data_IF_559822922876
#
_entry.id   IF_559822922876
#
_cell.length_a   1.000
_cell.length_b   1.000
_cell.length_c   1.000
_cell.angle_alpha   90.00
_cell.angle_beta   90.00
_cell.angle_gamma   90.00
#
_symmetry.space_group_name_H-M   'P 1'
#
loop_
_entity.id
_entity.type
_entity.pdbx_description
1 polymer ?
#
# COMPACT_ATOMS: atom_id res chain seq x y z
N UNK A 1 -4.10 -24.14 7.18
CA UNK A 1 -4.15 -22.20 6.87
C UNK A 1 -2.89 -21.40 7.39
N UNK A 2 -2.52 -20.69 6.75
CA UNK A 2 -1.60 -19.71 6.70
C UNK A 2 -1.58 -18.25 7.20
N UNK A 3 -0.47 -17.79 7.02
CA UNK A 3 -0.27 -15.87 7.64
C UNK A 3 -0.05 -15.36 6.12
N UNK A 4 -0.90 -14.51 5.94
CA UNK A 4 -0.23 -13.37 4.79
C UNK A 4 1.11 -12.78 4.83
N UNK A 5 2.38 -12.87 4.38
CA UNK A 5 3.66 -12.35 5.00
C UNK A 5 3.68 -10.84 4.85
N UNK A 6 2.43 -10.33 3.81
CA UNK A 6 2.32 -8.61 3.54
C UNK A 6 1.80 -7.90 4.86
N UNK A 7 0.04 -8.75 4.93
CA UNK A 7 -0.55 -8.18 5.99
C UNK A 7 -1.21 -8.80 8.06
N UNK A 8 -0.12 -10.11 7.79
CA UNK A 8 -0.35 -11.01 8.57
C UNK A 8 -1.26 -11.94 8.91
N UNK A 9 -2.64 -11.15 8.11
CA UNK A 9 -4.03 -11.39 8.15
C UNK A 9 -4.07 -13.61 7.80
N UNK A 10 -5.18 -14.07 8.19
CA UNK A 10 -5.34 -15.28 8.03
C UNK A 10 -5.94 -15.89 6.87
N UNK A 11 -4.53 -16.70 6.16
CA UNK A 11 -5.74 -16.83 4.54
C UNK A 11 -5.40 -18.10 4.49
N UNK A 12 -6.56 -18.91 3.70
CA UNK A 12 -6.32 -20.29 3.23
C UNK A 12 -4.79 -20.74 2.62
N UNK A 13 -4.61 -22.24 2.44
CA UNK A 13 -3.79 -22.59 1.58
C UNK A 13 -4.43 -22.87 0.07
N UNK A 14 -3.14 -22.59 -0.73
CA UNK A 14 -3.34 -21.87 -2.08
C UNK A 14 -3.77 -21.29 -2.58
N UNK A 15 -4.41 -20.14 -2.07
CA UNK A 15 -4.85 -19.09 -2.39
C UNK A 15 -3.93 -17.95 -3.26
N UNK A 16 -4.35 -17.78 -4.72
CA UNK A 16 -3.36 -16.90 -5.37
C UNK A 16 -3.73 -15.15 -4.99
N UNK A 17 -4.70 -14.80 -4.09
CA UNK A 17 -4.74 -13.38 -3.56
C UNK A 17 -4.76 -13.39 -2.48
N UNK A 18 -4.49 -12.25 -1.21
CA UNK A 18 -5.15 -11.97 -0.24
C UNK A 18 -5.94 -11.49 -0.21
N UNK A 19 -7.42 -12.22 0.55
CA UNK A 19 -8.90 -11.21 1.00
C UNK A 19 -8.69 -9.90 1.54
N UNK A 20 -7.83 -9.39 2.44
CA UNK A 20 -7.49 -8.60 3.20
C UNK A 20 -6.59 -7.65 2.52
N UNK A 21 -5.32 -7.40 2.63
CA UNK A 21 -4.43 -6.69 1.58
C UNK A 21 -4.61 -6.53 -0.11
N UNK A 22 -5.50 -7.92 -0.99
CA UNK A 22 -5.48 -7.57 -2.09
C UNK A 22 -4.25 -8.35 -2.70
N UNK A 23 -3.14 -8.44 -2.03
CA UNK A 23 -1.99 -8.47 -2.99
C UNK A 23 -2.14 -9.84 -3.45
N UNK A 24 -1.11 -9.94 -4.34
CA UNK A 24 -0.92 -11.58 -5.08
C UNK A 24 0.08 -12.01 -4.41
N UNK A 25 -0.37 -13.91 -4.24
CA UNK A 25 0.79 -14.69 -3.50
C UNK A 25 1.23 -15.89 -4.01
N UNK A 26 2.11 -15.87 -4.54
CA UNK A 26 3.13 -17.14 -5.05
C UNK A 26 3.59 -18.34 -4.27
N UNK A 27 3.20 -19.43 -4.16
CA UNK A 27 3.56 -20.61 -3.73
C UNK A 27 4.52 -21.04 -3.86
N UNK A 28 5.74 -21.08 -2.86
CA UNK A 28 6.81 -22.00 -2.89
C UNK A 28 7.19 -22.97 -1.80
N UNK A 29 6.99 -23.89 -2.13
CA UNK A 29 7.61 -25.37 -0.84
C UNK A 29 6.51 -25.44 0.15
N UNK A 30 4.84 -25.21 -0.43
CA UNK A 30 4.30 -24.68 0.63
C UNK A 30 3.72 -23.41 1.34
N UNK A 31 5.12 -22.44 1.12
CA UNK A 31 4.60 -21.34 1.36
C UNK A 31 4.37 -20.15 0.59
N UNK A 32 3.34 -19.11 1.21
CA UNK A 32 2.98 -18.07 0.83
C UNK A 32 4.25 -17.24 0.74
N UNK A 33 4.48 -16.28 -0.38
CA UNK A 33 5.99 -15.63 -0.87
C UNK A 33 4.67 -14.17 -1.65
N UNK A 34 5.44 -13.08 -1.37
CA UNK A 34 5.20 -12.11 -2.19
C UNK A 34 5.63 -11.83 -3.30
N UNK A 35 5.21 -11.35 -4.58
CA UNK A 35 5.73 -10.79 -5.83
C UNK A 35 6.62 -9.72 -5.19
N UNK A 36 7.72 -9.69 -6.13
CA UNK A 36 8.68 -8.73 -6.09
C UNK A 36 8.56 -7.38 -6.31
N UNK A 37 7.68 -7.33 -7.69
CA UNK A 37 6.71 -5.88 -7.65
C UNK A 37 6.14 -5.36 -6.94
N UNK A 38 5.21 -6.36 -5.55
CA UNK A 38 4.58 -5.53 -4.61
C UNK A 38 5.28 -5.20 -3.37
N UNK A 39 6.55 -5.60 -3.19
CA UNK A 39 7.36 -4.75 -2.13
C UNK A 39 7.60 -3.28 -2.54
N UNK A 40 7.76 -3.08 -3.74
CA UNK A 40 8.02 -1.87 -4.13
C UNK A 40 6.70 -0.92 -4.36
N UNK A 41 5.85 -1.02 -4.43
CA UNK A 41 4.52 -0.39 -4.82
C UNK A 41 4.26 -0.04 -3.47
N UNK A 42 4.47 -0.31 -2.09
CA UNK A 42 4.15 0.40 -1.16
C UNK A 42 5.11 1.63 -1.14
N UNK A 43 5.74 2.11 -1.54
CA UNK A 43 7.22 3.06 -1.46
C UNK A 43 6.75 4.27 -2.02
N UNK A 44 5.70 3.53 -3.36
CA UNK A 44 6.03 4.74 -4.02
C UNK A 44 4.53 5.60 -4.04
N UNK A 45 4.00 5.37 -2.84
CA UNK A 45 2.79 6.15 -2.50
C UNK A 45 2.98 7.43 -1.20
N UNK A 46 4.04 6.96 -0.37
CA UNK A 46 4.44 7.83 0.43
C UNK A 46 4.65 9.51 -0.59
N UNK A 47 5.58 9.31 -1.52
CA UNK A 47 6.59 10.57 -2.28
C UNK A 47 5.56 11.84 -2.51
N UNK A 48 4.65 10.93 -3.36
CA UNK A 48 3.53 12.14 -3.68
C UNK A 48 2.87 13.15 -2.67
N UNK A 49 2.40 12.32 -1.51
CA UNK A 49 2.07 13.30 -0.60
C UNK A 49 2.96 14.25 0.44
N UNK A 50 4.44 13.82 0.18
CA UNK A 50 5.36 14.87 0.45
C UNK A 50 5.34 16.00 -0.12
N UNK A 51 5.66 15.59 -1.73
CA UNK A 51 5.78 16.18 -2.65
C UNK A 51 4.85 17.51 -2.85
N UNK A 52 3.36 17.17 -2.59
CA UNK A 52 2.16 18.04 -3.28
C UNK A 52 1.48 18.48 -1.74
N UNK A 53 1.42 17.89 -0.73
CA UNK A 53 1.02 17.90 0.81
C UNK A 53 1.39 19.64 1.06
N UNK A 54 2.92 20.12 1.00
CA UNK A 54 2.72 21.66 1.39
C UNK A 54 2.66 22.41 -0.09
N UNK A 55 2.54 22.14 -0.98
CA UNK A 55 2.16 22.68 -2.10
C UNK A 55 0.28 23.39 -2.23
N UNK A 56 -0.45 22.28 -1.40
CA UNK A 56 -1.59 22.42 -1.27
C UNK A 56 -2.09 23.28 -0.06
N UNK A 57 -1.21 23.21 1.57
CA UNK A 57 -1.39 24.09 1.89
C UNK A 57 -0.91 25.32 1.63
N UNK A 58 -0.25 25.56 1.19
CA UNK A 58 0.12 26.84 0.48
C UNK A 58 -0.58 27.54 -0.38
N UNK A 59 -1.76 26.75 -1.41
CA UNK A 59 -2.59 27.56 -1.75
C UNK A 59 -3.61 27.31 -1.22
N UNK A 60 -3.79 27.03 -0.46
CA UNK A 60 -5.31 26.82 0.76
C UNK A 60 -5.04 28.25 1.61
N UNK A 61 -4.26 28.05 2.52
CA UNK A 61 -3.29 29.56 2.98
C UNK A 61 -3.92 31.15 2.07
N UNK A 62 -3.39 30.96 1.18
CA UNK A 62 -3.34 32.11 0.50
C UNK A 62 -4.75 32.35 -0.46
N UNK A 63 -5.70 31.46 -0.49
CA UNK A 63 -7.52 31.37 -0.83
C UNK A 63 -7.72 32.14 0.71
N UNK A 64 -7.60 31.10 1.56
CA UNK A 64 -8.47 31.54 3.03
C UNK A 64 -8.01 33.35 3.22
N UNK A 65 -7.03 33.75 3.25
CA UNK A 65 -6.41 34.55 3.30
C UNK A 65 -6.44 35.81 2.50
N UNK A 66 -7.33 35.65 1.10
CA UNK A 66 -7.55 36.51 0.36
C UNK A 66 -9.06 36.97 0.65
N UNK A 67 -9.96 35.98 0.98
CA UNK A 67 -11.37 35.66 1.71
C UNK A 67 -11.73 36.46 2.88
N UNK A 68 -10.73 36.94 3.61
CA UNK A 68 -11.01 37.68 4.72
C UNK A 68 -10.54 39.28 4.38
#
# INVERSE_FOLDING_TARGET
>A
MTKCPSCKATIEDGIRKCPNCKKELKWKHGEPVLTVGQAMQDIGKSLTVIVWGPLLLIAVYYIIKKLL
#
